data_IF_932275263110
#
_entry.id   IF_932275263110
#
_cell.length_a   1.000
_cell.length_b   1.000
_cell.length_c   1.000
_cell.angle_alpha   90.00
_cell.angle_beta   90.00
_cell.angle_gamma   90.00
#
_symmetry.space_group_name_H-M   'P 1'
#
loop_
_entity.id
_entity.type
_entity.pdbx_description
1 polymer ?
#
# COMPACT_ATOMS: atom_id res chain seq x y z
N UNK A 1 -8.96 -15.51 30.08
CA UNK A 1 -9.58 -14.30 29.19
C UNK A 1 -8.62 -14.19 27.35
N UNK A 2 -9.60 -14.38 26.70
CA UNK A 2 -8.73 -14.38 25.13
C UNK A 2 -8.60 -12.88 25.02
N UNK A 3 -7.55 -12.35 24.76
CA UNK A 3 -7.22 -11.60 23.82
C UNK A 3 -7.67 -11.31 22.59
N UNK A 4 -8.41 -10.03 22.57
CA UNK A 4 -8.95 -9.78 21.44
C UNK A 4 -7.57 -9.41 20.71
N UNK A 5 -7.30 -10.47 19.27
CA UNK A 5 -6.26 -10.03 18.38
C UNK A 5 -6.25 -9.22 17.77
N UNK A 6 -6.65 -7.54 18.23
CA UNK A 6 -6.50 -6.53 17.57
C UNK A 6 -5.28 -6.00 16.42
N UNK A 7 -5.48 -7.42 16.22
CA UNK A 7 -4.76 -7.56 14.58
C UNK A 7 -4.93 -6.42 13.40
N UNK A 8 -5.41 -5.45 13.55
CA UNK A 8 -5.94 -4.38 12.60
C UNK A 8 -4.48 -3.51 12.40
N UNK A 9 -3.74 -4.46 11.05
CA UNK A 9 -2.82 -3.37 10.67
C UNK A 9 -3.24 -1.87 10.35
N UNK A 10 -1.59 -1.78 11.02
CA UNK A 10 -1.53 0.12 11.25
C UNK A 10 -1.91 0.33 9.38
N UNK A 11 -2.67 1.71 9.36
CA UNK A 11 -2.88 2.19 8.22
C UNK A 11 -1.28 3.34 7.35
N UNK A 12 -0.81 3.15 8.48
CA UNK A 12 0.20 4.47 8.45
C UNK A 12 1.72 3.73 8.35
N UNK A 13 2.50 3.72 7.57
CA UNK A 13 3.83 3.33 7.49
C UNK A 13 4.85 4.29 8.04
N UNK A 14 5.55 4.18 9.05
CA UNK A 14 7.12 4.71 8.32
C UNK A 14 7.38 4.20 7.25
N UNK A 15 8.56 5.36 6.60
CA UNK A 15 9.64 5.21 5.59
C UNK A 15 9.99 3.48 5.29
N UNK A 16 10.71 2.80 6.93
CA UNK A 16 11.24 2.03 6.43
C UNK A 16 10.14 0.75 6.43
N UNK A 17 9.13 0.96 7.14
CA UNK A 17 7.97 -0.19 7.48
C UNK A 17 7.11 -0.14 5.53
N UNK A 18 7.29 0.77 5.21
CA UNK A 18 6.80 1.15 3.56
C UNK A 18 7.86 0.27 2.36
N UNK A 19 8.83 0.68 2.97
CA UNK A 19 10.39 -0.22 1.80
C UNK A 19 10.39 -1.71 1.94
N UNK A 20 9.90 -2.13 3.84
CA UNK A 20 9.87 -3.45 3.90
C UNK A 20 8.72 -4.50 3.27
N UNK A 21 7.41 -3.47 3.15
CA UNK A 21 6.54 -3.97 2.68
C UNK A 21 6.65 -4.01 1.52
N UNK A 22 7.01 -3.24 0.95
CA UNK A 22 7.42 -3.97 -0.57
C UNK A 22 8.60 -4.56 -1.31
N UNK A 23 9.25 -5.49 0.38
CA UNK A 23 10.56 -5.65 0.08
C UNK A 23 11.83 -5.41 -0.70
N UNK A 24 11.54 -4.10 -0.21
CA UNK A 24 12.61 -3.24 -0.96
C UNK A 24 13.92 -2.40 0.00
N UNK A 25 15.14 -2.19 -0.25
CA UNK A 25 15.80 -1.67 0.65
C UNK A 25 15.27 0.19 0.76
N UNK A 26 15.81 0.33 1.98
CA UNK A 26 15.25 1.96 1.53
C UNK A 26 15.64 2.55 0.84
N UNK A 27 17.40 2.80 0.32
CA UNK A 27 17.64 3.65 -0.83
C UNK A 27 16.91 3.21 -2.29
N UNK A 28 16.86 2.11 -2.67
CA UNK A 28 15.76 0.96 -3.58
C UNK A 28 14.27 2.36 -3.71
N UNK A 29 13.68 1.93 -2.12
CA UNK A 29 12.48 2.41 -1.94
C UNK A 29 12.49 4.00 -1.96
N UNK A 30 13.27 4.70 -1.98
CA UNK A 30 13.20 5.89 -2.49
C UNK A 30 13.29 6.77 -3.54
N UNK A 31 14.03 5.46 -4.27
CA UNK A 31 14.44 5.72 -5.92
C UNK A 31 12.69 6.02 -6.81
N UNK A 32 12.07 4.71 -6.24
CA UNK A 32 11.28 4.05 -7.21
C UNK A 32 10.39 4.55 -6.56
N UNK A 33 9.86 4.52 -5.43
CA UNK A 33 8.70 4.49 -4.97
C UNK A 33 7.83 6.09 -5.08
N UNK A 34 7.10 6.23 -6.35
CA UNK A 34 6.34 7.61 -6.21
C UNK A 34 5.31 8.58 -5.15
N UNK A 35 5.23 7.33 -4.03
CA UNK A 35 4.12 7.74 -2.79
C UNK A 35 4.37 8.98 -2.09
N UNK A 36 3.45 9.96 -2.20
CA UNK A 36 4.32 11.12 -1.38
C UNK A 36 4.11 10.88 -0.03
N UNK A 37 5.01 11.28 0.98
CA UNK A 37 4.60 10.41 2.74
C UNK A 37 3.53 11.75 3.44
N UNK A 38 2.75 11.53 3.81
CA UNK A 38 1.85 12.50 4.70
C UNK A 38 2.59 12.72 5.95
N UNK A 39 2.44 14.23 6.10
CA UNK A 39 3.05 15.42 7.19
C UNK A 39 2.01 15.18 8.38
N UNK A 40 2.11 14.55 9.40
CA UNK A 40 1.26 14.34 10.53
C UNK A 40 1.61 15.59 11.42
N UNK A 41 3.09 16.05 11.31
CA UNK A 41 3.78 17.14 12.34
C UNK A 41 4.68 17.82 11.69
N UNK A 42 5.62 18.36 12.06
CA UNK A 42 6.80 18.95 11.65
C UNK A 42 7.76 18.59 11.81
N UNK A 43 8.53 17.90 10.55
CA UNK A 43 10.04 17.39 10.41
C UNK A 43 9.91 16.00 9.86
N UNK A 44 10.70 15.38 9.72
CA UNK A 44 11.04 14.56 8.51
C UNK A 44 10.44 13.13 9.65
N UNK A 45 10.80 13.06 10.58
CA UNK A 45 9.76 11.97 11.77
C UNK A 45 8.22 11.85 11.79
N UNK A 46 7.43 12.48 11.26
CA UNK A 46 6.32 12.53 11.05
C UNK A 46 5.70 12.26 10.26
N UNK A 47 6.28 12.37 9.19
CA UNK A 47 6.50 11.71 7.58
C UNK A 47 5.84 10.23 7.67
N UNK A 48 4.09 9.97 7.42
CA UNK A 48 3.89 8.41 7.57
C UNK A 48 3.59 7.85 5.43
N UNK A 49 3.13 7.06 5.06
CA UNK A 49 2.73 6.71 4.08
C UNK A 49 1.74 5.41 4.42
N UNK A 50 0.77 6.35 3.46
CA UNK A 50 -0.73 5.21 3.51
C UNK A 50 -0.58 4.13 2.30
N UNK A 51 -0.34 2.78 3.26
CA UNK A 51 -0.91 1.62 3.14
C UNK A 51 -1.45 1.46 1.83
N UNK A 52 -2.65 2.32 1.64
CA UNK A 52 -3.97 2.15 0.70
C UNK A 52 -2.76 2.90 -0.83
N UNK A 53 -2.28 3.80 -0.81
CA UNK A 53 -1.33 4.37 -1.70
C UNK A 53 -0.30 3.58 -2.41
N UNK A 54 0.00 2.94 -1.44
CA UNK A 54 1.16 1.81 -1.49
C UNK A 54 0.87 0.65 -2.49
N UNK A 55 -0.05 0.49 -2.07
CA UNK A 55 -1.38 -0.73 -2.66
C UNK A 55 -1.48 0.06 -4.62
N UNK A 56 -1.93 1.25 -4.11
CA UNK A 56 -2.39 1.45 -5.91
C UNK A 56 -1.54 1.24 -6.27
N UNK A 57 -0.42 1.84 -6.11
CA UNK A 57 1.36 1.88 -7.07
C UNK A 57 1.41 0.76 -7.23
N UNK A 58 1.61 0.08 -6.58
CA UNK A 58 1.97 -1.47 -6.23
C UNK A 58 0.73 -2.18 -7.76
N UNK A 59 -0.36 -2.03 -7.27
CA UNK A 59 -1.01 -2.18 -8.65
C UNK A 59 -0.86 -1.88 -10.06
N UNK A 60 -0.74 -0.37 -10.11
CA UNK A 60 -0.54 0.04 -11.42
C UNK A 60 0.51 -0.17 -11.83
N UNK A 61 1.56 -0.69 -11.07
CA UNK A 61 3.21 -1.77 -12.37
C UNK A 61 2.84 -3.04 -12.53
N UNK A 62 1.57 -3.04 -12.43
CA UNK A 62 0.90 -4.44 -13.48
C UNK A 62 0.20 -4.55 -14.45
N UNK A 63 1.07 -4.00 -15.80
CA UNK A 63 0.63 -4.39 -17.18
C UNK A 63 -0.81 -5.29 -17.50
N UNK A 64 -1.82 -4.99 -17.26
CA UNK A 64 -2.79 -5.89 -18.21
C UNK A 64 -3.49 -6.48 -17.39
N UNK A 65 -3.63 -6.75 -16.03
CA UNK A 65 -4.78 -6.92 -15.10
C UNK A 65 -5.75 -6.24 -15.24
N UNK A 66 -6.61 -7.07 -16.35
CA UNK A 66 -8.15 -5.96 -16.69
C UNK A 66 -8.81 -6.65 -15.19
N UNK A 67 -9.75 -6.12 -14.96
CA UNK A 67 -10.27 -6.43 -13.76
C UNK A 67 -11.12 -8.12 -13.47
N UNK A 68 -10.65 -9.05 -13.01
CA UNK A 68 -11.14 -10.44 -12.90
C UNK A 68 -12.64 -10.33 -13.37
N UNK A 69 -13.37 -10.27 -14.53
CA UNK A 69 -14.77 -10.59 -14.56
C UNK A 69 -14.95 -11.50 -13.47
N UNK A 70 -16.33 -10.64 -12.45
CA UNK A 70 -16.99 -11.41 -11.68
C UNK A 70 -17.87 -12.34 -12.52
N UNK A 71 -18.48 -13.41 -11.94
CA UNK A 71 -19.50 -14.49 -12.80
C UNK A 71 -20.44 -13.48 -12.52
N UNK A 72 -21.28 -12.47 -12.08
CA UNK A 72 -22.27 -11.75 -12.63
C UNK A 72 -21.71 -11.01 -13.87
N UNK A 73 -20.56 -10.77 -14.21
CA UNK A 73 -19.77 -9.21 -15.27
C UNK A 73 -19.90 -10.76 -16.51
N UNK A 74 -20.28 -11.71 -16.48
CA UNK A 74 -20.16 -13.08 -17.21
C UNK A 74 -21.34 -13.15 -17.87
N UNK A 75 -22.71 -13.05 -17.15
CA UNK A 75 -24.03 -12.88 -17.57
C UNK A 75 -24.64 -12.22 -18.11
N UNK A 76 -24.16 -11.08 -17.74
CA UNK A 76 -24.28 -9.64 -18.89
C UNK A 76 -24.21 -9.52 -20.27
N UNK A 77 -22.82 -10.21 -20.63
CA UNK A 77 -22.35 -10.45 -21.64
C UNK A 77 -22.70 -11.55 -22.85
N UNK A 78 -23.36 -12.06 -22.19
CA UNK A 78 -24.32 -12.58 -23.37
C UNK A 78 -26.06 -12.31 -23.18
#
# INVERSE_FOLDING_TARGET
>A
MRAANDNVPLRLLTKTQAARYCGLSLPSFDSVCPVRAIALGVGVRWERYDIREVDAWIDSLRPGEAPLRTADSLLEAL
#
